data_IF_239512631314
#
_entry.id   IF_239512631314
#
_cell.length_a   1.000
_cell.length_b   1.000
_cell.length_c   1.000
_cell.angle_alpha   90.00
_cell.angle_beta   90.00
_cell.angle_gamma   90.00
#
_symmetry.space_group_name_H-M   'P 1'
#
loop_
_entity.id
_entity.type
_entity.pdbx_description
1 polymer ?
#
# COMPACT_ATOMS: atom_id res chain seq x y z
N UNK A 1 -4.73 -12.66 -33.58
CA UNK A 1 -3.87 -11.33 -32.95
C UNK A 1 -4.52 -10.20 -33.55
N UNK A 2 -5.58 -9.44 -32.89
CA UNK A 2 -6.16 -7.96 -33.61
C UNK A 2 -4.86 -7.10 -33.20
N UNK A 3 -4.64 -6.34 -33.60
CA UNK A 3 -3.14 -5.29 -33.47
C UNK A 3 -4.68 -3.91 -33.86
N UNK A 4 -5.20 -3.76 -32.45
CA UNK A 4 -5.80 -2.67 -32.44
C UNK A 4 -4.46 -1.46 -32.88
N UNK A 5 -5.51 -0.80 -34.18
CA UNK A 5 -4.79 0.57 -34.68
C UNK A 5 -4.68 1.47 -33.64
N UNK A 6 -3.30 1.97 -33.17
CA UNK A 6 -2.87 3.21 -32.75
C UNK A 6 -3.53 4.48 -32.39
N UNK A 7 -4.49 5.04 -31.71
CA UNK A 7 -5.31 6.04 -31.84
C UNK A 7 -4.31 7.40 -31.71
N UNK A 8 -4.29 8.28 -32.99
CA UNK A 8 -3.87 9.87 -32.52
C UNK A 8 -5.07 10.60 -32.98
N UNK A 9 -5.64 11.21 -31.77
CA UNK A 9 -6.34 12.73 -31.74
C UNK A 9 -5.78 13.68 -31.90
N UNK A 10 -5.94 14.49 -33.39
CA UNK A 10 -4.60 15.73 -33.21
C UNK A 10 -6.53 16.82 -33.35
N UNK A 11 -6.11 17.58 -32.30
CA UNK A 11 -6.67 18.85 -31.51
C UNK A 11 -5.64 20.27 -32.64
N UNK A 12 -6.07 21.16 -33.30
CA UNK A 12 -5.54 22.36 -34.41
C UNK A 12 -6.53 22.86 -34.96
N UNK A 13 -6.60 23.56 -34.75
CA UNK A 13 -7.60 24.68 -35.37
C UNK A 13 -7.28 25.15 -37.02
N UNK A 14 -6.04 25.24 -36.95
CA UNK A 14 -5.74 25.18 -38.80
C UNK A 14 -6.02 24.13 -39.36
N UNK A 15 -7.30 24.65 -40.58
CA UNK A 15 -7.60 23.63 -41.45
C UNK A 15 -6.49 22.63 -41.86
N UNK A 16 -5.41 23.74 -43.04
CA UNK A 16 -4.03 23.30 -43.77
C UNK A 16 -3.60 22.60 -42.83
N UNK A 17 -2.88 22.84 -41.65
CA UNK A 17 -2.31 22.25 -40.83
C UNK A 17 -3.10 20.93 -40.32
N UNK A 18 -4.34 20.28 -39.90
CA UNK A 18 -4.49 18.94 -39.86
C UNK A 18 -4.42 18.27 -40.57
N UNK A 19 -4.43 18.83 -41.99
CA UNK A 19 -4.73 17.97 -43.43
C UNK A 19 -3.00 17.52 -43.71
N UNK A 20 -2.51 18.63 -43.14
CA UNK A 20 -0.28 17.96 -43.42
C UNK A 20 -0.24 16.98 -42.34
N UNK A 21 -0.74 17.04 -41.25
CA UNK A 21 -0.85 16.44 -40.00
C UNK A 21 -1.44 14.45 -40.17
N UNK A 22 -2.65 14.57 -40.62
CA UNK A 22 -3.20 13.33 -41.07
C UNK A 22 -2.55 13.10 -42.24
N UNK A 23 -1.41 13.66 -43.30
CA UNK A 23 -0.52 12.51 -44.15
C UNK A 23 0.31 12.53 -43.63
N UNK A 24 0.62 13.08 -42.91
CA UNK A 24 2.35 12.86 -42.16
C UNK A 24 1.99 11.29 -40.96
N UNK A 25 0.40 11.03 -40.56
CA UNK A 25 0.40 10.00 -39.85
C UNK A 25 -0.13 9.09 -40.15
N UNK A 26 -0.70 9.00 -41.79
CA UNK A 26 -1.25 8.39 -42.23
C UNK A 26 -1.64 6.58 -41.81
N UNK A 27 -0.38 6.16 -41.35
CA UNK A 27 -0.27 4.98 -41.10
C UNK A 27 -1.50 4.47 -39.62
N UNK A 28 -1.51 5.67 -38.78
CA UNK A 28 -2.39 5.71 -37.60
C UNK A 28 -3.54 5.53 -37.49
N UNK A 29 -4.57 5.31 -36.71
CA UNK A 29 -5.69 5.89 -36.87
C UNK A 29 -6.00 7.24 -36.56
N UNK A 30 -6.41 8.22 -37.13
CA UNK A 30 -5.87 9.38 -36.89
C UNK A 30 -7.51 10.08 -36.74
N UNK A 31 -7.40 10.46 -35.97
CA UNK A 31 -8.86 11.79 -35.69
C UNK A 31 -8.60 12.92 -35.20
N UNK A 32 -9.18 13.88 -36.66
CA UNK A 32 -8.47 15.20 -36.37
C UNK A 32 -10.14 16.26 -35.99
N UNK A 33 -9.88 16.81 -35.33
CA UNK A 33 -11.07 17.94 -34.68
C UNK A 33 -10.39 19.62 -34.03
N UNK A 34 -11.42 20.76 -34.10
CA UNK A 34 -10.64 21.58 -33.50
C UNK A 34 -10.74 21.98 -32.01
N UNK A 35 -10.09 22.58 -31.81
CA UNK A 35 -10.00 22.25 -29.72
C UNK A 35 -11.22 23.51 -29.52
N UNK A 36 -12.18 22.79 -28.84
CA UNK A 36 -13.33 23.44 -28.59
C UNK A 36 -14.30 22.61 -27.11
N UNK A 37 -15.19 23.42 -26.60
CA UNK A 37 -16.23 22.71 -25.69
C UNK A 37 -16.37 21.39 -26.14
N UNK A 38 -16.55 20.92 -27.57
CA UNK A 38 -16.66 18.86 -27.26
C UNK A 38 -15.55 18.17 -27.48
N UNK A 39 -14.71 18.76 -27.03
CA UNK A 39 -13.29 17.74 -27.25
C UNK A 39 -13.53 17.31 -26.20
N UNK A 40 -13.87 17.11 -24.76
CA UNK A 40 -13.77 16.22 -24.06
C UNK A 40 -14.74 15.10 -24.34
N UNK A 41 -16.04 15.70 -24.89
CA UNK A 41 -16.73 14.20 -25.54
C UNK A 41 -16.24 13.70 -26.39
N UNK A 42 -15.36 13.97 -27.04
CA UNK A 42 -14.73 13.38 -28.25
C UNK A 42 -13.74 12.89 -27.55
N UNK A 43 -13.00 13.12 -26.64
CA UNK A 43 -11.87 12.20 -26.21
C UNK A 43 -11.86 10.85 -25.43
N UNK A 44 -13.47 11.35 -24.58
CA UNK A 44 -14.58 9.83 -24.44
C UNK A 44 -15.09 8.84 -24.99
N UNK A 45 -15.07 9.44 -26.25
CA UNK A 45 -15.72 8.80 -27.23
C UNK A 45 -14.94 7.68 -28.20
N UNK A 46 -13.51 8.54 -28.65
CA UNK A 46 -12.51 7.90 -28.99
C UNK A 46 -11.50 7.09 -28.33
N UNK A 47 -11.16 7.65 -27.51
CA UNK A 47 -10.23 7.05 -26.85
C UNK A 47 -8.99 6.64 -27.24
N UNK A 48 -7.93 7.94 -27.44
CA UNK A 48 -6.96 8.33 -28.00
C UNK A 48 -5.50 7.84 -26.81
N UNK A 49 -4.79 6.86 -27.53
CA UNK A 49 -3.40 6.49 -27.05
C UNK A 49 -2.97 8.10 -26.89
N UNK A 50 -2.56 8.94 -28.13
CA UNK A 50 -1.79 9.77 -27.98
C UNK A 50 -2.59 11.31 -28.19
N UNK A 51 -2.64 12.33 -28.13
CA UNK A 51 -3.30 13.50 -28.18
C UNK A 51 -1.99 14.48 -28.79
N UNK A 52 -1.81 15.21 -29.94
CA UNK A 52 -1.32 15.93 -30.24
C UNK A 52 -2.22 17.15 -30.20
N UNK A 53 -1.74 18.30 -29.33
CA UNK A 53 -2.48 19.83 -29.06
C UNK A 53 -1.65 20.62 -28.92
N UNK A 54 -2.91 21.50 -30.23
CA UNK A 54 -2.48 22.86 -30.84
C UNK A 54 -2.78 23.67 -29.46
N UNK A 55 -1.96 24.53 -28.54
CA UNK A 55 -2.00 25.52 -27.69
C UNK A 55 -2.96 26.83 -27.98
N UNK A 56 -2.30 27.11 -29.33
CA UNK A 56 -2.69 28.25 -30.01
C UNK A 56 -1.48 29.77 -29.90
N UNK A 57 -1.71 30.71 -30.51
CA UNK A 57 -1.07 31.75 -29.82
C UNK A 57 -1.11 32.21 -28.56
N UNK A 58 -0.13 33.05 -28.38
CA UNK A 58 0.46 33.65 -26.97
C UNK A 58 -0.30 34.74 -26.04
N UNK A 59 -1.10 35.14 -26.83
CA UNK A 59 -2.10 35.24 -26.46
C UNK A 59 -3.06 34.84 -25.34
N UNK A 60 -3.02 35.73 -23.97
CA UNK A 60 -3.05 35.54 -22.70
C UNK A 60 -4.55 34.77 -22.32
N UNK A 61 -5.58 34.74 -22.95
CA UNK A 61 -6.96 34.54 -22.99
C UNK A 61 -7.01 33.11 -23.27
N UNK A 62 -6.32 32.86 -24.93
CA UNK A 62 -6.05 31.52 -25.62
C UNK A 62 -5.76 30.76 -24.87
N UNK A 63 -4.14 31.11 -24.44
CA UNK A 63 -3.57 30.26 -23.75
C UNK A 63 -4.05 29.72 -22.50
N UNK A 64 -4.77 30.40 -21.69
CA UNK A 64 -5.46 30.07 -20.56
C UNK A 64 -6.46 29.07 -20.83
N UNK A 65 -7.05 29.29 -21.63
CA UNK A 65 -8.28 28.21 -22.02
C UNK A 65 -7.44 27.03 -22.99
N UNK A 66 -6.70 26.73 -23.22
CA UNK A 66 -5.90 25.97 -23.83
C UNK A 66 -5.69 24.98 -22.88
N UNK A 67 -4.79 25.60 -21.32
CA UNK A 67 -4.09 24.93 -20.76
C UNK A 67 -5.24 24.65 -19.58
N UNK A 68 -6.65 25.15 -19.57
CA UNK A 68 -7.13 24.73 -18.87
C UNK A 68 -8.48 23.38 -19.53
N UNK A 69 -8.44 23.57 -20.81
CA UNK A 69 -8.56 22.02 -21.95
C UNK A 69 -7.76 21.42 -21.21
N UNK A 70 -6.58 21.22 -21.45
CA UNK A 70 -5.52 20.19 -20.87
C UNK A 70 -5.54 20.13 -20.04
N UNK A 71 -5.56 20.41 -19.47
CA UNK A 71 -6.24 19.99 -17.32
C UNK A 71 -7.49 19.32 -17.81
N UNK A 72 -8.33 19.58 -17.90
CA UNK A 72 -9.51 18.80 -18.21
C UNK A 72 -9.60 17.57 -18.81
N UNK A 73 -8.78 17.48 -19.64
CA UNK A 73 -8.18 15.82 -20.38
C UNK A 73 -8.06 15.39 -19.64
N UNK A 74 -6.51 15.70 -19.24
CA UNK A 74 -5.93 14.43 -17.96
C UNK A 74 -6.46 14.47 -16.73
N UNK A 75 -7.52 15.06 -16.29
CA UNK A 75 -8.53 14.52 -15.37
C UNK A 75 -9.42 13.46 -15.92
N UNK A 76 -10.31 13.69 -17.23
CA UNK A 76 -11.06 12.11 -17.21
C UNK A 76 -10.24 11.33 -17.81
N UNK A 77 -8.91 10.99 -18.64
CA UNK A 77 -8.34 9.92 -19.02
C UNK A 77 -6.79 10.45 -18.60
N UNK A 78 -6.07 10.40 -17.47
CA UNK A 78 -5.05 10.17 -16.92
C UNK A 78 -4.05 9.49 -17.53
N UNK A 79 -4.21 8.56 -18.39
CA UNK A 79 -3.43 7.88 -19.38
C UNK A 79 -2.85 8.28 -20.38
N UNK A 80 -3.99 9.27 -21.10
CA UNK A 80 -3.29 9.75 -22.30
C UNK A 80 -2.01 10.44 -22.06
N UNK A 81 -1.49 9.87 -23.27
CA UNK A 81 0.22 10.93 -23.72
C UNK A 81 0.03 12.83 -24.42
N UNK A 82 0.43 13.51 -23.74
CA UNK A 82 -0.23 14.80 -24.55
C UNK A 82 0.99 15.42 -25.00
N UNK A 83 1.36 15.36 -26.32
CA UNK A 83 2.35 16.32 -27.17
C UNK A 83 1.58 17.29 -27.29
N UNK A 84 2.10 18.58 -26.60
CA UNK A 84 1.27 20.46 -26.59
C UNK A 84 2.24 20.89 -27.58
N UNK A 85 1.67 21.73 -28.75
CA UNK A 85 2.14 22.33 -30.06
C UNK A 85 1.87 23.64 -29.68
N UNK A 86 3.39 24.13 -29.63
CA UNK A 86 2.73 26.04 -29.69
C UNK A 86 3.66 26.41 -30.69
N UNK A 87 3.60 27.67 -31.12
CA UNK A 87 4.41 28.43 -31.69
C UNK A 87 5.82 28.95 -31.50
N UNK A 88 6.75 29.32 -31.85
CA UNK A 88 8.06 29.14 -31.84
C UNK A 88 8.51 30.12 -30.80
N UNK A 89 8.17 31.32 -30.50
CA UNK A 89 8.13 32.12 -28.97
C UNK A 89 7.42 32.32 -27.93
N UNK A 90 6.72 30.62 -28.03
CA UNK A 90 5.55 30.29 -26.77
C UNK A 90 6.15 29.26 -25.81
N UNK A 91 7.71 29.61 -25.27
CA UNK A 91 8.21 28.66 -24.50
C UNK A 91 7.48 28.88 -23.68
N UNK A 92 7.29 29.68 -22.34
CA UNK A 92 6.74 29.95 -21.26
C UNK A 92 5.40 28.74 -21.37
N UNK A 93 4.72 29.00 -22.28
CA UNK A 93 3.73 28.20 -22.37
C UNK A 93 3.46 26.54 -22.41
N UNK A 94 4.94 26.18 -23.54
CA UNK A 94 5.26 24.99 -23.61
C UNK A 94 5.85 24.25 -21.67
N UNK A 95 6.62 24.83 -21.43
CA UNK A 95 6.60 24.97 -19.42
C UNK A 95 5.53 24.63 -18.89
N UNK A 96 4.57 25.29 -18.87
CA UNK A 96 3.68 25.43 -18.14
C UNK A 96 2.37 24.18 -18.70
N UNK A 97 2.88 23.58 -19.96
CA UNK A 97 1.72 22.44 -20.45
C UNK A 97 2.62 21.35 -19.76
N UNK A 98 3.72 21.36 -20.03
CA UNK A 98 4.82 20.10 -19.25
C UNK A 98 4.52 19.92 -17.48
N UNK A 99 4.66 21.19 -17.06
CA UNK A 99 4.35 21.59 -15.65
C UNK A 99 2.62 21.57 -15.41
N UNK A 100 1.70 20.72 -15.91
CA UNK A 100 0.26 20.27 -16.32
C UNK A 100 0.38 19.22 -16.03
N UNK A 101 1.11 18.32 -16.86
CA UNK A 101 1.29 17.77 -17.22
C UNK A 101 0.79 16.36 -18.33
N UNK A 102 1.64 17.74 -19.29
CA UNK A 102 1.88 16.73 -20.64
C UNK A 102 3.16 16.29 -20.99
N UNK A 103 2.89 15.10 -21.67
CA UNK A 103 4.08 14.21 -21.79
C UNK A 103 5.55 15.02 -22.61
N UNK A 104 5.21 15.67 -23.68
CA UNK A 104 6.20 16.76 -24.70
C UNK A 104 5.62 17.80 -24.76
N UNK A 105 6.59 18.40 -25.48
CA UNK A 105 6.29 19.33 -26.53
C UNK A 105 6.70 19.77 -27.46
N UNK A 106 6.23 20.13 -28.81
CA UNK A 106 6.79 20.42 -30.25
C UNK A 106 6.45 22.24 -30.56
N UNK A 107 7.47 22.14 -31.57
CA UNK A 107 7.18 24.05 -31.79
C UNK A 107 7.28 23.84 -33.49
N UNK A 108 6.10 24.43 -33.66
CA UNK A 108 5.91 25.17 -34.73
C UNK A 108 7.07 25.69 -35.44
N UNK A 109 7.29 25.84 -36.62
CA UNK A 109 7.09 24.68 -37.72
C UNK A 109 7.05 23.58 -37.75
N UNK A 110 5.96 22.84 -38.53
CA UNK A 110 6.30 20.95 -38.44
C UNK A 110 7.48 21.01 -39.25
N UNK A 111 8.18 19.99 -38.57
CA UNK A 111 9.25 18.85 -39.46
C UNK A 111 9.13 17.71 -39.23
N UNK A 112 7.94 16.69 -40.68
CA UNK A 112 7.35 15.89 -40.29
C UNK A 112 8.20 14.60 -39.50
N UNK A 113 9.85 14.61 -39.97
CA UNK A 113 10.54 13.55 -39.64
C UNK A 113 10.59 13.82 -38.01
N UNK A 114 10.87 15.26 -37.27
CA UNK A 114 10.91 14.91 -36.08
C UNK A 114 9.78 15.02 -35.47
N UNK A 115 8.48 15.16 -35.39
CA UNK A 115 7.32 14.92 -34.98
C UNK A 115 6.84 13.50 -35.24
N UNK A 116 7.58 12.81 -36.08
CA UNK A 116 7.21 11.47 -36.24
C UNK A 116 7.75 10.65 -34.97
N UNK A 117 9.11 11.23 -34.82
CA UNK A 117 9.86 10.70 -33.84
C UNK A 117 9.32 10.82 -32.21
N UNK A 118 8.75 11.97 -32.29
CA UNK A 118 7.98 12.35 -30.49
C UNK A 118 7.23 11.64 -30.63
N UNK A 119 6.29 11.74 -31.81
CA UNK A 119 4.93 10.91 -31.60
C UNK A 119 4.72 9.61 -31.37
N UNK A 120 5.77 8.78 -32.15
CA UNK A 120 6.53 7.23 -31.61
C UNK A 120 6.66 7.06 -30.14
N UNK A 121 7.55 8.28 -29.95
CA UNK A 121 7.82 8.05 -28.33
C UNK A 121 6.78 8.12 -27.26
N UNK A 122 5.41 8.53 -27.59
CA UNK A 122 4.26 8.99 -26.98
C UNK A 122 4.17 7.48 -26.39
N UNK A 123 3.33 7.14 -28.09
CA UNK A 123 3.29 5.92 -27.99
C UNK A 123 4.20 4.80 -27.26
N UNK A 124 4.88 4.90 -27.56
CA UNK A 124 5.94 4.10 -26.96
C UNK A 124 5.63 3.83 -25.26
N UNK A 125 6.29 4.58 -25.14
CA UNK A 125 5.33 4.99 -23.24
C UNK A 125 4.56 4.57 -23.24
N UNK A 126 3.09 5.07 -23.79
CA UNK A 126 1.84 4.09 -23.43
C UNK A 126 2.15 2.71 -23.23
N UNK A 127 2.66 2.23 -23.99
CA UNK A 127 2.25 0.76 -24.63
C UNK A 127 3.36 0.13 -23.56
N UNK A 128 5.10 0.80 -23.41
CA UNK A 128 5.03 -0.05 -21.83
C UNK A 128 4.38 0.18 -20.78
N UNK A 129 3.22 1.51 -20.27
CA UNK A 129 2.89 1.43 -19.25
C UNK A 129 1.68 0.57 -19.23
N UNK A 130 0.91 0.31 -19.95
CA UNK A 130 -0.01 -0.59 -20.81
C UNK A 130 0.49 -2.07 -20.37
N UNK A 131 1.75 -2.15 -21.13
CA UNK A 131 2.44 -3.65 -20.78
C UNK A 131 2.36 -4.37 -19.40
N UNK A 132 3.58 -3.01 -18.33
CA UNK A 132 3.50 -2.98 -17.17
C UNK A 132 2.53 -3.00 -16.25
N UNK A 133 1.14 -2.59 -16.56
CA UNK A 133 -0.22 -2.65 -16.39
C UNK A 133 -0.82 -4.58 -16.29
N UNK A 134 0.09 -4.81 -17.39
CA UNK A 134 -0.90 -5.95 -17.71
C UNK A 134 -0.14 -7.24 -16.82
N UNK A 135 1.62 -6.88 -16.90
CA UNK A 135 2.22 -7.58 -16.30
C UNK A 135 2.05 -7.46 -15.27
N UNK A 136 1.60 -6.53 -13.95
CA UNK A 136 1.39 -6.21 -12.61
C UNK A 136 -0.05 -6.86 -12.46
N UNK A 137 -1.07 -7.00 -13.44
CA UNK A 137 -2.08 -7.45 -13.61
C UNK A 137 -2.01 -9.12 -13.86
N UNK A 138 -1.43 -9.79 -14.04
CA UNK A 138 -1.18 -11.43 -14.87
C UNK A 138 -0.43 -12.19 -13.65
N UNK A 139 0.95 -11.16 -13.10
CA UNK A 139 1.57 -11.46 -11.76
C UNK A 139 0.47 -11.25 -10.36
N UNK A 140 -0.59 -10.51 -10.73
CA UNK A 140 -1.67 -10.74 -9.67
C UNK A 140 -0.80 -10.00 -8.27
N UNK A 141 0.51 -9.29 -8.53
CA UNK A 141 1.10 -8.61 -7.68
C UNK A 141 0.23 -7.31 -7.23
N UNK A 142 -0.30 -6.40 -6.81
CA UNK A 142 -0.60 -5.44 -6.37
C UNK A 142 0.32 -5.13 -5.35
N UNK A 143 0.84 -4.09 -6.52
CA UNK A 143 1.93 -2.62 -5.79
C UNK A 143 0.90 -1.57 -5.53
N UNK A 144 0.36 -1.96 -4.36
CA UNK A 144 -0.01 -0.65 -3.50
C UNK A 144 0.50 0.26 -2.98
N UNK A 145 1.05 1.07 -3.77
CA UNK A 145 2.14 2.23 -2.94
C UNK A 145 3.36 1.67 -2.24
N UNK A 146 3.89 0.55 -2.95
CA UNK A 146 5.15 -0.50 -2.17
C UNK A 146 4.76 -1.46 -1.55
N UNK A 147 3.25 -1.89 -1.28
CA UNK A 147 2.41 -3.03 -0.67
C UNK A 147 2.69 -3.81 -2.11
N UNK A 148 3.27 -4.72 -1.84
CA UNK A 148 3.66 -6.12 -2.06
C UNK A 148 2.77 -7.49 -1.96
N UNK A 149 1.87 -7.88 -2.90
CA UNK A 149 0.93 -8.99 -2.61
C UNK A 149 0.58 -9.47 -3.19
N UNK A 150 0.25 -10.81 -3.10
CA UNK A 150 -1.13 -11.56 -4.09
C UNK A 150 -1.54 -12.63 -3.89
N UNK A 151 -1.68 -12.64 -2.54
CA UNK A 151 -2.71 -13.01 -1.64
C UNK A 151 -4.52 -12.83 -1.82
N UNK A 152 -5.69 -13.29 -1.27
CA UNK A 152 -6.52 -12.47 -1.42
C UNK A 152 -6.96 -12.16 0.23
N UNK A 153 -6.14 -12.67 1.26
CA UNK A 153 -5.99 -11.66 2.52
C UNK A 153 -5.42 -10.29 2.34
N UNK A 154 -4.35 -9.98 1.48
CA UNK A 154 -3.47 -9.01 1.35
C UNK A 154 -4.61 -8.06 0.28
N UNK A 155 -5.41 -8.48 -0.73
CA UNK A 155 -6.18 -8.00 -1.70
C UNK A 155 -7.53 -7.18 -1.45
N UNK A 156 -7.51 -7.97 0.07
CA UNK A 156 -8.68 -7.55 0.50
C UNK A 156 -8.36 -6.13 1.90
N UNK A 157 -7.07 -6.25 2.48
CA UNK A 157 -6.45 -5.31 3.01
C UNK A 157 -6.35 -4.46 1.58
N UNK A 158 -6.11 -3.97 0.55
CA UNK A 158 -5.80 -2.72 -0.68
C UNK A 158 -6.99 -2.41 -0.59
N UNK A 159 -7.76 -3.36 -0.85
CA UNK A 159 -9.05 -2.58 -1.39
C UNK A 159 -10.06 -2.26 0.03
N UNK A 160 -9.35 -2.01 1.59
CA UNK A 160 -10.19 -1.74 2.42
C UNK A 160 -9.16 -0.26 2.38
N UNK A 161 -7.65 -0.15 2.33
CA UNK A 161 -7.23 0.91 1.92
C UNK A 161 -7.67 1.86 1.02
N UNK A 162 -7.81 1.55 -0.11
CA UNK A 162 -8.35 2.23 -1.16
C UNK A 162 -9.72 2.96 -1.01
N UNK A 163 -10.63 2.71 -0.18
CA UNK A 163 -11.72 2.96 0.11
C UNK A 163 -11.91 3.75 1.14
N UNK A 164 -11.06 3.47 2.29
CA UNK A 164 -10.56 3.94 3.42
C UNK A 164 -10.28 5.89 3.64
N UNK A 165 -9.07 5.58 2.54
CA UNK A 165 -7.86 6.34 1.95
C UNK A 165 -8.29 8.09 1.55
N UNK A 166 -9.82 8.27 1.03
CA UNK A 166 -9.77 9.72 0.48
C UNK A 166 -11.13 9.88 1.86
N UNK A 167 -10.87 9.33 3.14
CA UNK A 167 -11.94 9.75 4.08
C UNK A 167 -11.11 10.47 5.10
N UNK A 168 -11.85 11.07 5.90
CA UNK A 168 -10.55 11.11 7.25
C UNK A 168 -10.91 10.89 8.26
N UNK A 169 -11.80 9.69 7.93
CA UNK A 169 -11.99 8.69 9.45
C UNK A 169 -10.71 7.95 9.89
N UNK A 170 -10.68 7.84 11.04
CA UNK A 170 -9.33 7.55 12.54
C UNK A 170 -9.29 5.70 11.96
N UNK A 171 -8.15 5.97 11.48
CA UNK A 171 -7.77 4.66 11.44
C UNK A 171 -6.97 3.29 12.27
N UNK A 172 -7.37 2.43 12.46
CA UNK A 172 -6.73 1.65 13.84
C UNK A 172 -5.99 0.44 12.58
N UNK A 173 -4.76 0.15 12.03
CA UNK A 173 -4.33 -0.85 11.86
C UNK A 173 -3.50 -1.66 12.86
N UNK A 174 -4.43 -3.21 12.84
CA UNK A 174 -3.73 -4.17 13.18
C UNK A 174 -2.93 -5.03 12.88
N UNK A 175 -2.08 -5.92 13.52
CA UNK A 175 -0.95 -6.93 13.22
C UNK A 175 -0.09 -7.21 13.56
N UNK A 176 0.54 -8.34 13.45
CA UNK A 176 1.75 -8.72 14.22
C UNK A 176 2.97 -7.79 13.89
N UNK A 177 4.41 -7.92 14.70
CA UNK A 177 5.45 -7.11 14.87
C UNK A 177 5.39 -7.80 13.18
N UNK A 178 6.59 -6.81 12.54
CA UNK A 178 6.97 -6.95 10.97
C UNK A 178 5.88 -7.15 10.03
N UNK A 179 4.80 -7.10 10.33
CA UNK A 179 3.99 -7.09 9.19
C UNK A 179 3.76 -6.12 8.10
N UNK A 180 4.28 -4.70 8.41
CA UNK A 180 4.30 -4.00 7.62
C UNK A 180 2.95 -2.55 7.74
N UNK A 181 2.72 -2.48 8.72
CA UNK A 181 2.12 -1.54 9.55
C UNK A 181 2.12 -0.11 9.09
N UNK A 182 3.55 0.45 8.95
CA UNK A 182 3.78 1.13 8.58
C UNK A 182 3.66 1.58 7.40
N UNK A 183 3.51 0.83 6.31
CA UNK A 183 4.08 0.73 4.83
C UNK A 183 2.27 1.39 5.05
N UNK A 184 1.47 0.73 5.45
CA UNK A 184 0.14 0.57 5.21
C UNK A 184 -0.44 2.17 5.68
N UNK A 185 -0.03 2.73 6.72
CA UNK A 185 0.15 3.86 6.94
C UNK A 185 0.04 4.98 6.14
N UNK A 186 1.50 4.67 5.04
CA UNK A 186 2.05 5.44 4.52
C UNK A 186 0.99 5.76 3.20
N UNK A 187 0.41 4.42 3.22
CA UNK A 187 -0.33 4.21 1.80
C UNK A 187 -1.63 4.86 2.12
N UNK A 188 -2.24 4.91 3.19
CA UNK A 188 -3.31 5.38 3.78
C UNK A 188 -3.33 6.99 3.29
N UNK A 189 -1.99 7.87 3.75
CA UNK A 189 -1.58 8.58 3.77
C UNK A 189 -1.84 9.42 1.99
N UNK A 190 -0.87 8.70 1.34
CA UNK A 190 -0.64 8.95 -0.06
C UNK A 190 -1.71 9.19 -1.12
N UNK A 191 -2.30 7.83 -0.67
CA UNK A 191 -4.29 7.80 -1.57
C UNK A 191 -4.81 9.17 -0.63
N UNK A 192 -4.57 9.74 -0.11
CA UNK A 192 -5.96 10.71 0.56
C UNK A 192 -5.53 12.28 0.12
N UNK A 193 -6.64 12.73 0.32
CA UNK A 193 -6.64 14.52 0.02
C UNK A 193 -5.63 14.94 0.70
N UNK A 194 -4.66 14.83 1.94
CA UNK A 194 -3.86 15.27 2.41
C UNK A 194 -2.29 14.73 1.47
N UNK A 195 -2.51 14.01 0.80
CA UNK A 195 -0.89 13.43 -0.26
C UNK A 195 -0.10 14.51 0.05
N UNK A 196 -0.16 15.56 0.10
CA UNK A 196 0.77 16.61 -0.48
C UNK A 196 1.27 17.42 0.81
N UNK A 197 0.47 17.09 2.37
CA UNK A 197 0.55 17.76 3.71
C UNK A 197 1.64 16.49 4.68
N UNK A 198 2.04 17.19 5.59
CA UNK A 198 3.11 16.50 6.11
C UNK A 198 1.89 15.02 6.70
N UNK A 199 2.94 14.36 6.87
CA UNK A 199 2.64 13.00 7.54
C UNK A 199 4.03 12.78 8.63
N UNK A 200 4.02 12.64 9.89
CA UNK A 200 4.56 12.37 11.23
C UNK A 200 4.23 11.35 12.23
N UNK A 201 5.37 10.43 11.70
CA UNK A 201 5.59 9.17 12.47
C UNK A 201 6.14 9.34 13.47
N UNK A 202 5.20 8.46 14.74
CA UNK A 202 5.73 8.53 16.30
C UNK A 202 5.62 7.12 16.68
N UNK A 203 6.75 6.88 17.36
CA UNK A 203 6.53 5.30 17.76
C UNK A 203 6.41 5.43 19.30
N UNK A 204 5.43 4.58 19.59
CA UNK A 204 5.06 4.98 21.10
C UNK A 204 5.93 4.48 21.91
N UNK A 205 6.35 2.95 21.39
CA UNK A 205 7.37 2.27 22.00
C UNK A 205 9.16 2.82 22.15
N UNK A 206 9.54 3.09 21.39
CA UNK A 206 10.57 3.47 20.88
C UNK A 206 10.77 4.93 21.88
N UNK A 207 10.41 5.91 22.21
CA UNK A 207 10.35 7.21 23.02
C UNK A 207 10.14 6.67 24.45
N UNK A 208 11.04 7.04 25.84
CA UNK A 208 10.59 6.91 26.96
C UNK A 208 9.53 7.81 27.29
N UNK A 209 8.56 7.21 27.98
CA UNK A 209 7.51 7.83 28.80
C UNK A 209 7.95 9.16 29.19
N UNK A 210 8.89 9.54 29.95
CA UNK A 210 8.86 10.89 30.02
C UNK A 210 9.19 11.73 29.42
N UNK A 211 9.62 11.47 27.68
CA UNK A 211 9.89 12.62 27.37
C UNK A 211 8.47 12.12 25.77
N UNK A 212 8.03 10.73 25.89
CA UNK A 212 6.75 10.83 25.05
C UNK A 212 5.56 11.89 25.14
N UNK A 213 5.35 12.37 26.27
CA UNK A 213 4.61 13.61 26.70
C UNK A 213 5.47 14.78 25.61
N UNK A 214 6.59 14.91 26.30
CA UNK A 214 6.86 16.54 25.64
C UNK A 214 7.27 16.27 23.98
N UNK A 215 7.40 15.30 23.38
CA UNK A 215 7.48 15.01 22.35
C UNK A 215 6.19 15.41 21.52
N UNK A 216 5.21 14.74 21.97
CA UNK A 216 3.89 14.65 21.51
C UNK A 216 2.92 15.97 21.50
N UNK A 217 3.15 16.19 22.48
CA UNK A 217 2.51 17.65 22.86
C UNK A 217 3.07 19.03 23.10
N UNK A 218 4.53 19.25 23.07
CA UNK A 218 5.20 20.00 23.03
C UNK A 218 5.16 21.02 24.63
N UNK A 219 6.05 21.94 24.56
CA UNK A 219 6.24 22.60 26.03
C UNK A 219 6.30 23.96 26.14
N UNK A 220 5.86 24.51 26.99
CA UNK A 220 6.44 25.96 26.95
C UNK A 220 7.76 26.21 27.58
N UNK A 221 8.50 27.40 27.70
CA UNK A 221 9.45 27.56 28.32
C UNK A 221 9.34 27.45 29.94
N UNK A 222 9.78 27.30 30.76
CA UNK A 222 9.96 26.73 32.37
C UNK A 222 8.80 25.47 32.44
N UNK A 223 8.74 24.84 31.58
CA UNK A 223 7.41 23.67 32.22
C UNK A 223 7.98 22.75 32.53
N UNK A 224 9.19 22.37 32.51
CA UNK A 224 10.10 21.76 33.30
C UNK A 224 11.83 22.17 33.69
N UNK A 225 12.61 21.06 34.73
CA UNK A 225 13.63 21.73 34.87
C UNK A 225 14.82 20.92 33.51
N UNK A 226 15.78 22.67 32.45
CA UNK A 226 15.47 22.23 31.04
C UNK A 226 14.71 22.79 29.87
N UNK A 227 13.65 23.07 30.58
CA UNK A 227 12.70 23.91 29.16
C UNK A 227 13.22 25.41 29.34
N UNK A 228 14.43 25.46 28.16
CA UNK A 228 14.91 26.81 28.68
C UNK A 228 14.38 27.62 27.07
N UNK A 229 13.61 26.64 26.27
CA UNK A 229 12.60 27.76 25.58
C UNK A 229 11.57 26.74 25.30
N UNK A 230 10.65 27.21 24.68
CA UNK A 230 9.17 27.01 24.04
C UNK A 230 9.74 25.71 22.57
N UNK A 231 8.96 24.99 22.85
CA UNK A 231 8.78 23.68 21.67
C UNK A 231 7.26 23.32 21.43
N UNK A 232 7.53 23.72 19.84
CA UNK A 232 6.39 22.63 19.25
C UNK A 232 6.30 21.20 19.69
N UNK A 233 5.10 20.69 19.77
CA UNK A 233 4.79 18.77 19.74
C UNK A 233 4.87 18.32 18.65
N UNK A 234 5.01 17.31 18.08
CA UNK A 234 4.65 16.39 16.76
C UNK A 234 3.21 16.89 16.12
N UNK A 235 2.39 16.62 17.33
CA UNK A 235 0.82 17.07 17.15
C UNK A 235 0.87 18.45 16.02
N UNK A 236 1.51 19.57 16.77
CA UNK A 236 1.69 20.78 16.01
C UNK A 236 2.28 20.79 14.63
N UNK A 237 3.30 20.45 14.64
CA UNK A 237 4.14 19.78 13.71
C UNK A 237 3.36 19.45 12.31
N UNK A 238 2.04 18.03 12.64
CA UNK A 238 0.99 17.44 11.81
C UNK A 238 0.37 18.04 11.80
N UNK A 239 0.47 19.30 11.82
CA UNK A 239 -0.85 20.29 11.65
C UNK A 239 -1.66 19.93 10.05
N UNK A 240 -2.72 20.36 9.71
CA UNK A 240 -3.27 20.09 8.32
C UNK A 240 -3.33 18.64 7.40
N UNK A 241 -1.94 17.86 8.34
CA UNK A 241 -1.70 16.53 7.75
C UNK A 241 -1.93 15.75 8.32
N UNK A 242 -1.49 14.45 8.68
CA UNK A 242 -1.44 12.87 9.00
C UNK A 242 -0.72 12.86 10.30
N UNK A 243 -1.28 12.36 11.43
CA UNK A 243 0.12 11.55 12.40
C UNK A 243 -0.23 10.11 12.09
N UNK A 244 0.40 9.54 12.20
CA UNK A 244 0.76 7.80 12.51
C UNK A 244 1.23 7.97 13.80
N UNK A 245 0.71 6.80 14.89
CA UNK A 245 1.14 6.81 16.03
C UNK A 245 1.42 4.91 16.24
N UNK A 246 2.68 4.66 16.23
CA UNK A 246 3.18 3.26 15.97
C UNK A 246 2.97 2.68 17.22
N UNK A 247 2.55 1.47 17.76
CA UNK A 247 2.29 0.78 19.05
C UNK A 247 1.52 1.53 20.08
N UNK A 248 0.56 1.88 19.80
CA UNK A 248 -0.79 2.75 20.37
C UNK A 248 -0.88 2.07 21.88
N UNK A 249 -0.64 0.91 21.74
CA UNK A 249 -0.94 0.28 22.77
C UNK A 249 -0.11 0.19 24.11
N UNK A 250 1.20 0.59 23.67
CA UNK A 250 2.23 0.90 24.43
C UNK A 250 2.62 2.35 25.56
N UNK A 251 1.14 3.05 24.80
CA UNK A 251 1.05 4.71 25.16
C UNK A 251 0.76 4.51 27.08
N UNK A 252 0.87 4.95 27.62
CA UNK A 252 1.11 5.45 29.10
C UNK A 252 -0.49 5.80 29.20
N UNK A 253 -0.96 5.31 30.83
CA UNK A 253 -2.54 5.75 30.74
C UNK A 253 -2.90 7.38 30.86
N UNK A 254 -1.95 7.92 31.37
CA UNK A 254 -1.71 9.24 31.88
C UNK A 254 -1.69 10.10 30.31
N UNK A 255 -1.11 9.67 29.25
CA UNK A 255 -1.16 10.50 27.82
C UNK A 255 -2.16 9.42 27.07
N UNK A 256 -2.72 8.66 27.02
CA UNK A 256 -4.32 8.14 26.69
C UNK A 256 -5.12 9.18 26.62
N UNK A 257 -5.47 9.61 27.87
CA UNK A 257 -6.43 10.62 28.19
C UNK A 257 -6.09 12.03 27.85
N UNK A 258 -5.21 12.29 27.19
CA UNK A 258 -4.73 13.78 26.80
C UNK A 258 -4.84 13.38 24.96
N UNK A 259 -4.63 12.37 24.69
CA UNK A 259 -4.61 11.80 23.17
C UNK A 259 -6.14 11.94 23.01
N UNK A 260 -6.81 11.55 23.74
CA UNK A 260 -8.97 11.19 23.68
C UNK A 260 -9.17 12.75 23.58
N UNK A 261 -8.26 13.74 24.53
CA UNK A 261 -8.86 14.99 24.30
C UNK A 261 -8.47 15.60 23.12
N UNK A 262 -7.13 15.50 22.69
CA UNK A 262 -6.81 16.12 21.52
C UNK A 262 -8.06 15.51 20.26
N UNK A 263 -8.34 14.20 19.95
CA UNK A 263 -9.29 13.45 18.88
C UNK A 263 -10.63 14.21 19.90
N UNK A 264 -11.01 14.67 20.47
CA UNK A 264 -12.76 15.08 20.49
C UNK A 264 -12.61 16.65 20.09
N UNK A 265 -11.38 17.50 20.76
CA UNK A 265 -11.76 18.95 20.76
C UNK A 265 -10.81 19.31 19.60
N UNK A 266 -10.01 18.35 18.80
CA UNK A 266 -9.30 19.07 17.94
C UNK A 266 -8.23 20.34 18.36
N UNK A 267 -7.72 20.53 19.71
CA UNK A 267 -7.15 21.29 19.86
C UNK A 267 -5.81 20.66 20.94
N UNK A 268 -4.81 21.16 20.85
CA UNK A 268 -3.41 21.02 22.22
C UNK A 268 -3.00 21.85 22.84
N UNK A 269 -2.63 21.33 24.23
CA UNK A 269 -2.29 22.48 25.16
C UNK A 269 -0.74 21.89 25.28
N UNK A 270 -0.07 22.75 25.00
CA UNK A 270 1.44 22.25 25.39
C UNK A 270 1.83 22.59 26.77
N UNK A 271 2.52 21.53 27.43
CA UNK A 271 3.10 21.14 29.14
C UNK A 271 3.20 22.58 29.53
N UNK A 272 2.51 23.15 30.37
CA UNK A 272 2.84 24.17 31.09
C UNK A 272 1.66 25.45 30.43
N UNK A 273 1.52 25.15 29.03
CA UNK A 273 0.56 26.45 28.60
C UNK A 273 -0.79 26.04 28.68
N UNK A 274 -1.67 26.86 28.47
CA UNK A 274 -3.07 27.46 29.27
C UNK A 274 -3.60 27.81 27.56
N UNK A 275 -3.02 28.34 26.80
CA UNK A 275 -3.84 28.68 25.71
C UNK A 275 -4.01 26.85 24.54
N UNK A 276 -4.95 26.50 24.18
CA UNK A 276 -5.38 25.34 23.72
C UNK A 276 -5.11 25.69 22.11
N UNK A 277 -4.68 25.10 21.28
CA UNK A 277 -3.81 25.23 19.77
C UNK A 277 -4.73 24.31 18.98
N UNK A 278 -5.94 25.15 18.11
CA UNK A 278 -6.52 24.45 17.17
C UNK A 278 -5.62 23.69 16.53
N UNK A 279 -6.27 22.15 15.48
CA UNK A 279 -5.31 21.39 14.98
C UNK A 279 -6.47 20.42 13.83
N UNK A 280 -5.73 20.49 12.72
CA UNK A 280 -6.83 20.10 12.08
C UNK A 280 -5.96 18.30 11.40
N UNK A 281 -5.75 17.74 12.61
CA UNK A 281 -5.15 16.29 11.93
C UNK A 281 -5.97 14.97 11.91
N UNK A 282 -5.22 14.64 11.16
CA UNK A 282 -6.02 12.96 10.45
C UNK A 282 -5.62 11.82 11.25
N UNK A 283 -5.33 11.04 12.11
CA UNK A 283 -5.19 9.95 12.98
C UNK A 283 -5.14 8.60 12.10
N UNK A 284 -3.72 7.82 12.39
CA UNK A 284 -3.73 6.25 11.78
C UNK A 284 -2.79 5.87 13.13
N UNK A 285 -3.81 4.81 13.61
CA UNK A 285 -2.84 4.02 14.42
C UNK A 285 -2.91 2.80 14.25
N UNK A 286 -1.81 2.28 14.85
CA UNK A 286 -1.44 1.18 14.68
C UNK A 286 -0.84 0.47 16.05
N UNK A 287 -1.02 -0.91 16.26
CA UNK A 287 -0.38 -2.20 17.63
C UNK A 287 -0.21 -2.96 16.83
N UNK A 288 0.42 -4.05 17.63
CA UNK A 288 0.65 -5.57 17.60
C UNK A 288 -0.12 -6.08 18.77
N UNK A 289 -0.72 -5.30 19.55
CA UNK A 289 -1.30 -5.87 21.27
C UNK A 289 -2.04 -6.27 20.91
N UNK A 290 -3.05 -6.99 21.65
CA UNK A 290 -4.42 -7.40 22.09
C UNK A 290 -5.03 -6.59 22.30
N UNK A 291 -5.24 -5.02 22.11
CA UNK A 291 -6.10 -4.46 22.37
C UNK A 291 -7.99 -4.55 23.65
N UNK A 292 -8.62 -5.46 23.29
CA UNK A 292 -9.25 -5.86 24.30
C UNK A 292 -8.99 -6.74 25.54
N UNK A 293 -7.67 -7.11 25.51
CA UNK A 293 -7.06 -7.20 26.72
C UNK A 293 -6.21 -6.34 27.91
N UNK A 294 -5.59 -5.32 26.97
CA UNK A 294 -5.58 -4.16 27.36
C UNK A 294 -6.32 -3.78 28.26
N UNK A 295 -7.97 -3.54 27.71
CA UNK A 295 -9.06 -2.95 27.64
C UNK A 295 -9.50 -3.83 29.20
N UNK A 296 -9.36 -4.59 29.22
CA UNK A 296 -10.49 -5.83 30.45
C UNK A 296 -8.82 -5.69 31.69
N UNK A 297 -7.81 -5.36 31.60
CA UNK A 297 -6.94 -4.83 32.78
C UNK A 297 -7.20 -4.00 33.25
N UNK A 298 -7.44 -2.86 32.31
CA UNK A 298 -7.48 -1.39 32.92
C UNK A 298 -6.57 -0.77 32.08
N UNK A 299 -5.15 -1.62 31.05
CA UNK A 299 -4.01 -0.76 31.14
C UNK A 299 -4.06 0.21 29.64
N UNK A 300 -5.38 -0.31 28.99
CA UNK A 300 -5.55 0.46 27.42
C UNK A 300 -7.36 0.94 27.93
N UNK A 301 -7.79 2.64 27.74
CA UNK A 301 -9.13 3.07 27.56
C UNK A 301 -9.76 2.58 26.74
N UNK A 302 -11.02 2.06 27.31
CA UNK A 302 -12.16 1.77 26.43
C UNK A 302 -12.37 3.14 25.17
N UNK A 303 -12.76 4.13 26.24
CA UNK A 303 -13.74 5.68 25.40
C UNK A 303 -12.22 5.96 23.97
N UNK A 304 -11.14 5.36 24.54
CA UNK A 304 -9.87 6.02 23.68
C UNK A 304 -10.10 4.65 22.40
N UNK A 305 -10.09 3.37 22.73
CA UNK A 305 -10.45 2.27 21.72
C UNK A 305 -11.31 2.76 21.11
N UNK A 306 -12.87 3.44 21.30
CA UNK A 306 -13.95 3.50 20.18
C UNK A 306 -13.40 4.78 19.81
N UNK A 307 -12.62 5.90 19.86
CA UNK A 307 -12.59 6.84 19.54
C UNK A 307 -11.46 6.76 17.76
N UNK A 308 -10.25 5.57 18.50
CA UNK A 308 -9.28 5.33 17.38
C UNK A 308 -9.76 4.23 16.40
N UNK A 309 -10.69 3.50 16.78
CA UNK A 309 -11.24 2.37 16.03
C UNK A 309 -12.64 2.73 14.87
N UNK A 310 -12.30 3.62 14.79
CA UNK A 310 -13.54 4.03 13.47
C UNK A 310 -13.53 3.11 12.39
N UNK A 311 -12.47 2.68 11.72
CA UNK A 311 -12.19 1.98 11.11
C UNK A 311 -11.06 0.73 11.33
N UNK A 312 -11.20 -0.15 11.40
CA UNK A 312 -9.97 -1.61 11.85
C UNK A 312 -9.48 -1.63 10.59
N UNK A 313 -8.33 -1.33 10.01
CA UNK A 313 -7.76 -2.97 9.28
C UNK A 313 -6.66 -3.72 10.00
N UNK A 314 -7.00 -4.79 9.84
CA UNK A 314 -6.49 -5.91 9.93
C UNK A 314 -5.06 -6.75 9.20
N UNK A 315 -4.14 -6.67 9.30
CA UNK A 315 -2.95 -7.43 8.52
C UNK A 315 -2.95 -8.64 8.85
N UNK A 316 -2.70 -9.67 7.87
CA UNK A 316 -2.46 -10.89 8.27
C UNK A 316 -0.80 -11.19 8.42
N UNK A 317 -0.89 -12.18 9.10
CA UNK A 317 0.95 -12.29 9.23
C UNK A 317 1.34 -12.61 8.11
N UNK A 318 2.61 -13.09 7.72
CA UNK A 318 2.97 -13.75 6.92
C UNK A 318 3.10 -15.01 6.06
N UNK A 319 2.60 -16.20 7.44
CA UNK A 319 1.90 -17.31 6.88
C UNK A 319 0.79 -17.76 6.69
N UNK A 320 -0.21 -16.73 6.57
CA UNK A 320 -1.42 -16.49 6.32
C UNK A 320 -1.50 -16.08 4.94
N UNK A 321 -0.68 -15.38 4.16
CA UNK A 321 -0.34 -14.82 3.05
C UNK A 321 -0.25 -15.82 2.30
N UNK A 322 -0.87 -16.88 1.41
CA UNK A 322 -0.33 -17.96 0.45
C UNK A 322 0.41 -17.06 -0.76
N UNK A 323 1.89 -17.59 -1.28
CA UNK A 323 2.15 -17.32 -2.18
C UNK A 323 3.02 -15.59 -1.77
N UNK A 324 2.59 -15.00 -1.17
CA UNK A 324 3.43 -14.04 -0.82
C UNK A 324 4.62 -13.84 -0.32
N UNK A 325 5.18 -15.12 0.55
CA UNK A 325 6.58 -15.38 0.80
C UNK A 325 7.62 -15.30 0.20
N UNK A 326 7.19 -16.12 -1.13
CA UNK A 326 8.49 -16.05 -2.22
C UNK A 326 8.28 -15.07 -3.19
N UNK A 327 6.80 -14.39 -3.70
CA UNK A 327 7.11 -12.87 -4.05
C UNK A 327 7.83 -12.21 -3.51
N UNK A 328 7.82 -11.54 -1.83
CA UNK A 328 7.97 -10.63 -1.12
C UNK A 328 9.64 -11.20 -1.25
N UNK A 329 10.46 -12.49 -1.21
CA UNK A 329 11.66 -12.65 -1.23
C UNK A 329 12.74 -12.53 -2.47
N UNK A 330 11.83 -12.78 -3.54
CA UNK A 330 12.30 -12.59 -4.93
C UNK A 330 12.16 -11.07 -5.06
N UNK A 331 11.46 -9.82 -4.98
CA UNK A 331 11.53 -8.63 -4.94
C UNK A 331 12.48 -7.87 -4.14
N UNK A 332 12.80 -8.37 -2.51
CA UNK A 332 13.85 -8.17 -1.78
C UNK A 332 15.27 -8.42 -2.44
N UNK A 333 15.50 -9.74 -2.64
CA UNK A 333 16.65 -10.13 -3.02
C UNK A 333 17.05 -8.96 -4.43
N UNK A 334 16.09 -8.83 -5.06
CA UNK A 334 16.58 -7.78 -6.17
C UNK A 334 17.29 -6.79 -5.89
N UNK A 335 16.13 -5.84 -5.15
CA UNK A 335 16.12 -4.65 -4.37
C UNK A 335 17.32 -4.90 -3.74
N UNK A 336 17.74 -5.71 -3.12
CA UNK A 336 19.02 -5.77 -1.97
C UNK A 336 20.49 -5.72 -2.63
N UNK A 337 19.90 -6.63 -3.76
CA UNK A 337 21.51 -7.03 -4.72
C UNK A 337 21.64 -6.05 -5.72
N UNK A 338 20.79 -5.11 -6.44
CA UNK A 338 20.61 -3.87 -6.93
C UNK A 338 21.43 -2.89 -6.28
N UNK A 339 20.93 -2.84 -4.30
CA UNK A 339 21.50 -1.60 -3.36
C UNK A 339 22.95 -1.85 -3.26
N UNK A 340 23.21 -3.25 -2.97
CA UNK A 340 25.00 -3.24 -2.22
C UNK A 340 25.76 -3.92 -4.00
N UNK A 341 25.20 -3.36 -4.74
CA UNK A 341 25.93 -3.72 -6.23
C UNK A 341 26.19 -5.51 -6.29
N UNK A 342 25.61 -6.47 -5.91
CA UNK A 342 26.19 -8.02 -6.10
C UNK A 342 25.00 -8.04 -7.30
N UNK A 343 25.73 -8.95 -7.75
CA UNK A 343 24.93 -9.61 -9.06
C UNK A 343 24.72 -11.28 -8.37
N UNK A 344 23.12 -10.98 -8.38
CA UNK A 344 22.42 -12.29 -7.95
C UNK A 344 21.95 -12.93 -8.90
N UNK A 345 21.61 -14.52 -9.31
CA UNK A 345 21.34 -14.59 -10.06
C UNK A 345 19.68 -15.65 -9.57
N UNK A 346 19.29 -15.45 -8.46
CA UNK A 346 18.15 -15.63 -8.08
C UNK A 346 18.28 -16.45 -6.88
N UNK A 347 17.31 -17.40 -6.53
CA UNK A 347 17.06 -18.29 -5.49
C UNK A 347 17.67 -19.55 -5.60
N UNK A 348 17.88 -20.51 -5.20
CA UNK A 348 17.93 -22.13 -5.41
C UNK A 348 16.61 -22.65 -5.08
N UNK A 349 16.33 -23.97 -5.58
CA UNK A 349 15.42 -24.58 -5.45
C UNK A 349 14.88 -24.81 -3.85
N UNK A 350 16.37 -25.38 -3.51
CA UNK A 350 16.36 -25.58 -1.79
C UNK A 350 15.74 -24.19 -1.02
N UNK A 351 16.28 -22.94 -1.38
CA UNK A 351 15.84 -22.25 -0.89
C UNK A 351 14.21 -21.56 -1.22
N UNK A 352 13.63 -22.07 -1.85
CA UNK A 352 12.72 -21.70 -2.33
C UNK A 352 11.67 -22.44 -1.52
N UNK A 353 11.79 -23.70 -1.70
CA UNK A 353 11.13 -24.92 -0.81
C UNK A 353 11.53 -24.00 0.76
N UNK A 354 12.28 -23.87 1.27
CA UNK A 354 12.76 -23.72 2.36
C UNK A 354 11.46 -22.08 3.07
N UNK A 355 11.56 -21.10 1.79
CA UNK A 355 11.11 -19.86 2.38
C UNK A 355 9.74 -20.33 2.66
N UNK A 356 8.78 -20.75 1.15
CA UNK A 356 7.82 -21.64 1.26
C UNK A 356 7.19 -22.50 3.07
N UNK A 357 7.97 -23.05 3.06
CA UNK A 357 7.59 -23.80 4.31
C UNK A 357 8.18 -23.33 5.66
N UNK A 358 8.37 -22.32 6.03
CA UNK A 358 9.14 -21.75 6.93
C UNK A 358 7.72 -20.87 7.35
N UNK A 359 7.43 -20.46 8.70
CA UNK A 359 6.45 -19.78 9.36
C UNK A 359 6.50 -18.82 9.45
N UNK A 360 7.74 -17.71 9.02
CA UNK A 360 8.10 -16.02 9.49
C UNK A 360 7.31 -15.53 11.20
N UNK A 361 8.01 -16.38 11.99
CA UNK A 361 7.56 -15.49 13.13
C UNK A 361 7.75 -14.39 13.39
N UNK A 362 9.07 -13.51 12.56
CA UNK A 362 8.95 -12.14 12.62
C UNK A 362 8.11 -11.85 11.53
N UNK A 363 7.69 -12.11 9.99
CA UNK A 363 6.91 -11.80 9.35
C UNK A 363 7.91 -11.13 8.17
N UNK A 364 7.49 -10.29 7.31
CA UNK A 364 8.23 -9.12 6.66
C UNK A 364 9.90 -8.94 6.77
N UNK A 365 10.09 -8.29 8.05
CA UNK A 365 11.14 -7.65 8.76
C UNK A 365 12.07 -9.03 8.91
N UNK A 366 11.60 -10.42 9.14
CA UNK A 366 12.07 -11.73 9.63
C UNK A 366 12.89 -11.77 8.36
N UNK A 367 12.08 -11.77 6.97
CA UNK A 367 12.65 -12.25 5.51
C UNK A 367 13.43 -11.02 4.84
N UNK A 368 12.94 -10.17 5.25
CA UNK A 368 14.21 -9.10 5.12
C UNK A 368 15.73 -8.78 5.44
N UNK A 369 15.19 -9.42 6.67
CA UNK A 369 16.65 -9.77 7.37
C UNK A 369 17.98 -10.55 6.69
N UNK A 370 17.06 -11.62 6.85
CA UNK A 370 17.51 -13.01 5.77
C UNK A 370 18.13 -13.03 4.93
N UNK A 371 17.07 -12.26 3.99
CA UNK A 371 17.38 -12.19 2.35
C UNK A 371 18.63 -11.01 2.31
N UNK A 372 18.73 -10.05 3.18
CA UNK A 372 19.84 -9.17 2.87
C UNK A 372 21.04 -9.60 3.80
N UNK A 373 21.25 -10.79 4.89
CA UNK A 373 22.06 -11.46 5.13
C UNK A 373 22.90 -12.55 4.27
N UNK A 374 21.84 -12.73 3.46
CA UNK A 374 22.13 -14.08 2.32
C UNK A 374 23.04 -13.14 1.68
N UNK A 375 22.32 -11.96 0.77
CA UNK A 375 22.98 -11.27 -0.34
C UNK A 375 24.22 -10.91 0.07
N UNK A 376 24.84 -10.34 1.47
CA UNK A 376 26.23 -9.70 1.74
C UNK A 376 26.96 -10.73 1.98
N UNK A 377 26.56 -12.10 2.50
CA UNK A 377 27.42 -13.44 3.31
C UNK A 377 27.64 -14.50 1.53
N UNK A 378 26.71 -14.64 0.82
CA UNK A 378 26.74 -15.59 -0.02
C UNK A 378 27.85 -15.43 -0.74
N UNK A 379 28.46 -16.45 -1.34
CA UNK A 379 29.62 -16.60 -1.59
C UNK A 379 29.06 -16.88 -3.64
N UNK A 380 28.19 -17.63 -3.73
CA UNK A 380 27.51 -17.49 -4.93
C UNK A 380 26.42 -17.12 -5.28
N UNK A 381 26.37 -16.86 -6.78
CA UNK A 381 25.30 -15.76 -7.72
C UNK A 381 23.56 -16.36 -7.00
N UNK A 382 23.76 -17.55 -6.29
CA UNK A 382 22.81 -18.55 -6.40
C UNK A 382 22.32 -18.06 -4.69
N UNK A 383 21.23 -17.69 -4.49
CA UNK A 383 20.94 -18.04 -2.72
C UNK A 383 20.46 -19.37 -2.35
N UNK A 384 21.09 -20.13 -1.59
CA UNK A 384 20.80 -21.42 -1.10
C UNK A 384 20.03 -21.61 0.08
N UNK A 385 19.17 -22.44 0.90
CA UNK A 385 18.16 -22.07 1.81
C UNK A 385 19.38 -22.17 2.81
N UNK A 386 20.70 -22.32 2.82
CA UNK A 386 21.78 -22.68 4.10
C UNK A 386 22.11 -20.98 3.81
N UNK A 387 22.28 -20.01 2.80
CA UNK A 387 22.74 -18.57 2.94
C UNK A 387 21.63 -18.20 4.08
N UNK A 388 20.91 -18.40 3.81
CA UNK A 388 19.43 -17.63 4.35
C UNK A 388 19.38 -18.45 5.65
N UNK A 389 19.73 -19.28 5.87
CA UNK A 389 19.75 -19.77 7.42
C UNK A 389 18.43 -20.40 7.76
N UNK A 390 18.08 -21.43 6.82
CA UNK A 390 16.94 -21.99 6.74
C UNK A 390 17.11 -23.33 6.48
N UNK A 391 16.40 -24.29 7.17
CA UNK A 391 16.21 -25.67 6.62
C UNK A 391 15.41 -26.34 5.35
N UNK A 392 16.02 -26.94 4.54
CA UNK A 392 15.42 -27.44 3.49
C UNK A 392 14.50 -28.83 3.90
N UNK A 393 13.18 -28.20 3.53
CA UNK A 393 12.53 -29.75 3.98
C UNK A 393 12.55 -30.45 3.28
N UNK A 394 13.31 -30.41 2.03
CA UNK A 394 13.74 -31.64 0.95
C UNK A 394 14.38 -32.80 1.96
N UNK A 395 15.37 -32.49 2.48
CA UNK A 395 16.81 -32.73 3.05
C UNK A 395 16.06 -33.60 4.16
N UNK A 396 14.98 -33.14 5.22
CA UNK A 396 14.68 -34.99 6.36
C UNK A 396 13.51 -35.32 5.82
N UNK A 397 14.47 -36.29 5.87
CA UNK A 397 13.89 -37.57 5.54
C UNK A 397 12.11 -38.07 5.59
N UNK A 398 11.45 -37.42 6.82
CA UNK A 398 10.57 -37.55 7.34
C UNK A 398 9.33 -36.79 6.52
N UNK A 399 9.48 -36.12 5.73
CA UNK A 399 8.88 -35.01 4.72
C UNK A 399 9.04 -35.87 3.52
N UNK A 400 9.14 -36.75 2.98
CA UNK A 400 9.08 -37.61 2.04
C UNK A 400 8.01 -39.26 2.60
N UNK A 401 8.13 -39.57 3.95
CA UNK A 401 7.64 -40.03 4.15
C UNK A 401 6.13 -39.99 3.97
N UNK A 402 5.43 -40.79 3.44
CA UNK A 402 4.30 -40.20 2.93
C UNK A 402 3.19 -40.52 4.67
N UNK A 403 3.43 -41.43 5.25
CA UNK A 403 2.64 -42.09 6.42
C UNK A 403 2.74 -40.76 7.68
N UNK A 404 3.18 -39.73 7.54
CA UNK A 404 3.72 -38.40 8.13
C UNK A 404 3.31 -37.73 7.67
N UNK A 405 3.55 -37.56 6.28
CA UNK A 405 2.54 -36.65 5.52
C UNK A 405 1.02 -36.32 5.59
N UNK A 406 0.70 -37.80 5.66
CA UNK A 406 -0.48 -37.60 5.91
C UNK A 406 -1.19 -37.79 7.27
N UNK A 407 -0.30 -37.95 8.25
CA UNK A 407 -0.73 -37.66 9.61
C UNK A 407 -0.50 -36.46 9.68
N UNK A 408 0.46 -35.38 9.24
CA UNK A 408 0.00 -34.17 9.46
C UNK A 408 -0.92 -33.39 8.72
N UNK A 409 -1.50 -33.92 7.39
CA UNK A 409 -3.12 -33.26 6.64
C UNK A 409 -4.10 -34.01 7.74
N UNK A 410 -4.05 -35.18 8.25
CA UNK A 410 -5.07 -35.84 8.82
C UNK A 410 -5.31 -34.86 10.52
N UNK A 411 -4.37 -34.34 10.86
CA UNK A 411 -3.91 -33.41 11.88
C UNK A 411 -4.40 -32.48 12.39
N UNK A 412 -4.18 -31.83 10.65
CA UNK A 412 -4.81 -30.18 10.47
C UNK A 412 -6.04 -29.94 10.07
N UNK A 413 -6.75 -31.11 9.15
CA UNK A 413 -8.15 -31.14 9.28
C UNK A 413 -8.84 -31.47 10.47
N UNK A 414 -8.54 -32.12 11.17
CA UNK A 414 -9.64 -32.22 12.57
C UNK A 414 -9.72 -31.00 13.33
N UNK A 415 -8.30 -30.75 13.39
CA UNK A 415 -8.48 -29.35 14.28
C UNK A 415 -8.93 -28.05 13.67
N UNK A 416 -9.50 -27.84 12.42
CA UNK A 416 -9.95 -27.25 11.72
C UNK A 416 -11.23 -27.33 11.98
N UNK A 417 -11.64 -28.59 11.44
CA UNK A 417 -12.88 -28.74 12.00
C UNK A 417 -13.50 -29.09 13.24
N UNK A 418 -12.57 -28.97 14.53
CA UNK A 418 -13.11 -28.60 15.59
C UNK A 418 -13.44 -27.30 15.90
N UNK A 419 -12.30 -26.76 15.80
CA UNK A 419 -12.35 -25.10 15.52
C UNK A 419 -13.69 -24.40 14.77
N UNK A 420 -14.31 -24.59 14.18
CA UNK A 420 -15.31 -24.49 13.39
C UNK A 420 -16.61 -25.45 13.66
N UNK A 421 -16.53 -25.80 14.31
CA UNK A 421 -17.60 -26.58 14.82
C UNK A 421 -18.03 -26.34 16.54
N UNK A 422 -16.89 -25.43 17.11
CA UNK A 422 -16.50 -25.12 18.41
C UNK A 422 -16.43 -26.09 19.16
N UNK A 423 -15.79 -27.29 18.99
CA UNK A 423 -15.46 -28.66 19.94
C UNK A 423 -17.10 -29.24 19.79
N UNK A 424 -17.59 -29.18 19.23
CA UNK A 424 -19.73 -30.16 19.16
C UNK A 424 -18.41 -31.32 17.68
N UNK A 425 -18.48 -32.37 18.47
CA UNK A 425 -17.81 -33.55 17.62
C UNK A 425 -18.50 -33.93 16.33
N UNK A 426 -20.36 -33.99 16.68
CA UNK A 426 -21.31 -34.29 15.55
C UNK A 426 -21.16 -33.73 14.28
N UNK A 427 -20.90 -32.24 14.63
CA UNK A 427 -20.63 -31.29 13.32
C UNK A 427 -19.41 -31.03 12.87
N UNK A 428 -18.28 -31.68 14.04
CA UNK A 428 -16.55 -31.93 13.00
C UNK A 428 -16.61 -33.12 12.22
N UNK A 429 -17.31 -33.87 12.52
CA UNK A 429 -17.23 -35.33 12.02
C UNK A 429 -18.39 -35.19 10.45
N UNK A 430 -19.29 -34.24 10.67
CA UNK A 430 -19.78 -34.20 9.23
C UNK A 430 -19.18 -32.90 8.32
N UNK A 431 -18.42 -31.75 8.80
CA UNK A 431 -17.52 -31.33 8.17
C UNK A 431 -15.96 -31.68 7.67
N UNK A 432 -16.17 -33.37 8.61
CA UNK A 432 -14.26 -34.40 7.73
C UNK A 432 -15.14 -35.16 6.53
N UNK A 433 -16.12 -34.88 6.67
CA UNK A 433 -16.92 -36.09 5.83
C UNK A 433 -16.39 -37.59 6.19
N UNK A 434 -16.48 -38.03 7.95
CA UNK A 434 -16.40 -39.06 8.64
C UNK A 434 -16.92 -39.53 9.68
N UNK A 435 -17.57 -40.38 9.50
CA UNK A 435 -18.17 -41.17 10.86
C UNK A 435 -17.90 -40.63 12.33
N UNK A 436 -18.93 -40.94 13.08
CA UNK A 436 -18.71 -39.79 14.58
C UNK A 436 -17.52 -41.14 15.20
N UNK A 437 -17.71 -42.50 15.49
CA UNK A 437 -16.38 -43.51 15.38
C UNK A 437 -15.12 -42.99 14.92
N UNK A 438 -15.18 -43.00 13.56
CA UNK A 438 -14.16 -42.76 12.85
C UNK A 438 -13.02 -40.98 13.44
N UNK A 439 -14.06 -40.65 14.16
CA UNK A 439 -13.30 -39.14 14.37
C UNK A 439 -13.06 -39.08 15.87
N UNK A 440 -13.48 -40.37 16.78
CA UNK A 440 -12.67 -40.32 18.12
C UNK A 440 -11.41 -41.18 17.90
N UNK A 441 -11.38 -42.23 16.94
CA UNK A 441 -10.20 -42.50 16.71
C UNK A 441 -9.38 -41.47 16.03
N UNK A 442 -9.47 -41.15 15.44
CA UNK A 442 -8.30 -39.79 14.45
C UNK A 442 -8.26 -38.58 15.75
N UNK A 443 -8.85 -38.54 16.68
CA UNK A 443 -8.61 -38.03 17.75
C UNK A 443 -7.73 -38.52 18.72
N UNK A 444 -7.29 -39.91 19.15
CA UNK A 444 -6.84 -40.47 20.27
C UNK A 444 -5.53 -41.21 19.50
N UNK A 445 -5.37 -41.22 18.19
CA UNK A 445 -4.68 -41.13 17.18
C UNK A 445 -3.45 -40.04 16.97
N UNK A 446 -4.36 -38.94 17.30
CA UNK A 446 -3.23 -37.77 17.25
C UNK A 446 -3.17 -36.71 18.37
N UNK A 447 -4.01 -37.83 19.04
CA UNK A 447 -3.87 -37.20 20.37
C UNK A 447 -4.46 -35.89 21.09
N UNK A 448 -5.22 -35.36 20.16
CA UNK A 448 -5.86 -33.86 20.30
C UNK A 448 -7.16 -34.18 20.86
N UNK A 449 -7.44 -32.83 21.54
CA UNK A 449 -8.24 -32.88 22.98
C UNK A 449 -9.33 -32.10 22.37
N UNK A 450 -10.56 -32.74 22.20
CA UNK A 450 -11.64 -31.72 21.37
C UNK A 450 -12.39 -30.64 22.61
N UNK A 451 -11.81 -30.71 23.86
CA UNK A 451 -12.41 -29.90 25.21
C UNK A 451 -11.40 -28.44 24.96
N UNK A 452 -10.38 -28.54 24.18
CA UNK A 452 -9.66 -27.13 23.98
C UNK A 452 -10.25 -26.32 23.07
N UNK A 453 -11.30 -26.94 21.92
CA UNK A 453 -11.69 -25.99 21.16
C UNK A 453 -13.52 -26.14 21.44
N UNK A 454 -13.78 -25.98 23.09
CA UNK A 454 -15.02 -25.80 23.17
C UNK A 454 -15.21 -24.86 24.06
N UNK A 455 -14.29 -24.07 24.77
CA UNK A 455 -14.02 -23.15 25.70
C UNK A 455 -14.60 -21.68 25.25
N UNK A 456 -15.36 -21.42 24.87
CA UNK A 456 -16.10 -19.80 25.35
C UNK A 456 -15.75 -19.75 26.91
N UNK A 457 -15.12 -18.40 27.05
CA UNK A 457 -15.24 -17.17 28.52
C UNK A 457 -16.36 -18.08 29.24
N UNK A 458 -16.34 -18.47 30.90
CA UNK A 458 -17.10 -18.46 31.62
C UNK A 458 -18.55 -17.34 31.76
N UNK A 459 -19.68 -17.18 31.10
CA UNK A 459 -20.69 -16.16 31.21
C UNK A 459 -20.47 -16.16 32.91
N UNK A 460 -20.50 -15.29 33.65
CA UNK A 460 -20.50 -14.76 35.02
C UNK A 460 -21.55 -15.42 35.60
N UNK A 461 -21.62 -15.97 36.46
CA UNK A 461 -22.52 -16.21 38.19
C UNK A 461 -23.36 -14.83 38.62
N UNK A 462 -24.38 -14.44 37.88
CA UNK A 462 -25.47 -14.24 38.73
C UNK A 462 -25.37 -14.49 40.21
N UNK A 463 -25.45 -14.17 41.98
CA UNK A 463 -25.60 -14.49 42.51
C UNK A 463 -25.77 -13.60 43.74
N UNK A 464 -27.31 -13.10 43.77
CA UNK A 464 -27.80 -12.49 45.17
C UNK A 464 -27.18 -11.28 45.59
#
# INVERSE_FOLDING_TARGET
>A
MNSERRKLLILENDRALRRELENIFADLDVVCSEASEQTLALVRRVEPDVVLFDLGTPEQAAASQALELLRQILNIAPDIKIIAMTEHDARDLAVQAVGLGATDFYHKPINAAVLSIVVRRAFRIRELEEENGRLREQTGAMALEGIIGVSDAMRSVCRAIEKVAPTNATVLVLGESGTGKELMARALHRLSGRSHRPFVAINCAAIPDTLLESELFGYEKGAFTGATKRTAGKLELADTGTVFLDEIGEMPASLQAKLLRVLQERTVDRIGGRTPIPLDLRFICATNRNLDQLISTGAFREDLYYRISEVTLRIPPLRERQGDSLLLAQFLLQTTAERFGRPTRGLAPDAIRAIQAHRWPGNVRELENRIKGAVIMAENAVVTASDLGLQDPGEDPEYLNLRVARQRAETQAVRQALAVARGNLSRAAELLGVTRPTLYDLLEKHRIDAAQFGRTAPSGQQAS
#
